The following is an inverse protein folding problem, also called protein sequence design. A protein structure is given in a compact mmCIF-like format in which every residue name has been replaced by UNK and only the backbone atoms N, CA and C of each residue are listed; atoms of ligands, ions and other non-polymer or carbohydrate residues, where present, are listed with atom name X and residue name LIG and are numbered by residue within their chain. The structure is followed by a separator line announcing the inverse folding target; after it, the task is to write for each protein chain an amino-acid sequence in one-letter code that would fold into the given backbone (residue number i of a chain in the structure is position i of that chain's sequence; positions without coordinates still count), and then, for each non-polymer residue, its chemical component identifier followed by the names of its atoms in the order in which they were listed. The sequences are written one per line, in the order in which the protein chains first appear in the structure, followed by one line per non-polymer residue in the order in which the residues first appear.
data_IF_281344089455
#
_entry.id   IF_281344089455
#
_cell.length_a   1.000
_cell.length_b   1.000
_cell.length_c   1.000
_cell.angle_alpha   90.00
_cell.angle_beta   90.00
_cell.angle_gamma   90.00
#
_symmetry.space_group_name_H-M   'P 1'
#
loop_
_entity.id
_entity.type
_entity.pdbx_description
1 polymer ?
#
# COMPACT_ATOMS: atom_id res chain seq x y z
N UNK A 1 -4.40 26.58 -41.97
CA UNK A 1 -4.45 24.93 -41.84
C UNK A 1 -3.67 24.87 -40.38
N UNK A 2 -4.66 24.30 -39.99
CA UNK A 2 -5.23 23.89 -39.00
C UNK A 2 -4.68 22.13 -38.75
N UNK A 3 -3.02 22.45 -38.24
CA UNK A 3 -2.29 20.39 -38.07
C UNK A 3 -2.73 20.02 -37.18
N UNK A 4 -3.66 19.09 -37.25
CA UNK A 4 -4.17 17.49 -36.25
C UNK A 4 -3.35 17.43 -35.45
N UNK A 5 -2.58 18.71 -33.76
CA UNK A 5 -2.52 18.33 -32.96
C UNK A 5 -3.06 17.37 -31.63
N UNK A 6 -3.98 17.22 -31.91
CA UNK A 6 -4.98 16.47 -30.97
C UNK A 6 -4.07 14.86 -30.99
N UNK A 7 -4.21 14.51 -32.03
CA UNK A 7 -3.51 13.01 -31.16
C UNK A 7 -2.25 13.16 -30.55
N UNK A 8 -1.18 14.04 -30.51
CA UNK A 8 -0.23 14.25 -29.80
C UNK A 8 -0.48 14.55 -28.59
N UNK A 9 -1.06 15.47 -28.31
CA UNK A 9 -1.88 16.08 -26.91
C UNK A 9 -2.16 14.66 -26.05
N UNK A 10 -3.39 13.77 -26.52
CA UNK A 10 -3.65 12.95 -26.16
C UNK A 10 -2.57 11.56 -25.23
N UNK A 11 -1.79 11.38 -26.32
CA UNK A 11 -1.00 10.36 -26.20
C UNK A 11 -0.32 11.06 -24.98
N UNK A 12 0.30 12.01 -24.62
CA UNK A 12 0.95 12.67 -23.85
C UNK A 12 0.59 12.65 -22.48
N UNK A 13 -1.32 13.06 -22.75
CA UNK A 13 -1.78 13.09 -21.49
C UNK A 13 -2.01 11.64 -20.64
N UNK A 14 -2.15 10.63 -21.77
CA UNK A 14 -2.03 9.43 -20.46
C UNK A 14 -1.17 8.65 -20.28
N UNK A 15 0.13 9.17 -20.90
CA UNK A 15 1.10 8.52 -20.16
C UNK A 15 1.63 9.53 -19.24
N UNK A 16 1.07 10.98 -19.07
CA UNK A 16 1.75 11.68 -17.99
C UNK A 16 0.72 10.96 -16.43
N UNK A 17 -0.70 10.50 -16.64
CA UNK A 17 -1.56 9.68 -15.98
C UNK A 17 -1.35 8.64 -15.27
N UNK A 18 -0.29 7.86 -16.33
CA UNK A 18 -1.12 6.66 -15.76
C UNK A 18 0.00 5.97 -14.84
N UNK A 19 1.49 6.76 -14.53
CA UNK A 19 2.28 6.53 -13.55
C UNK A 19 1.86 6.96 -12.50
N UNK A 20 1.22 8.19 -12.27
CA UNK A 20 0.65 9.16 -10.80
C UNK A 20 -1.05 7.86 -10.69
N UNK A 21 -1.63 7.42 -11.67
CA UNK A 21 -2.71 6.75 -11.33
C UNK A 21 -2.08 5.34 -10.67
N UNK A 22 -1.16 4.81 -11.42
CA UNK A 22 -1.03 2.92 -10.36
C UNK A 22 -0.42 3.65 -9.00
N UNK A 23 0.59 4.75 -8.80
CA UNK A 23 1.77 5.08 -8.23
C UNK A 23 0.73 5.25 -6.68
N UNK A 24 -0.60 6.48 -6.72
CA UNK A 24 -1.35 7.10 -5.59
C UNK A 24 -2.82 6.49 -5.47
N UNK A 25 -3.23 5.83 -6.65
CA UNK A 25 -4.66 5.28 -6.43
C UNK A 25 -4.70 3.82 -6.56
N UNK A 26 -4.24 3.56 -7.22
CA UNK A 26 -4.40 1.52 -7.73
C UNK A 26 -3.53 0.79 -6.47
N UNK A 27 -2.24 1.10 -6.20
CA UNK A 27 -1.29 0.40 -5.18
C UNK A 27 -2.00 1.16 -3.70
N UNK A 28 -2.24 2.05 -3.44
CA UNK A 28 -2.58 2.23 -1.91
C UNK A 28 -3.98 1.30 -1.94
N UNK A 29 -5.58 2.11 -2.73
CA UNK A 29 -6.45 1.80 -2.92
C UNK A 29 -6.67 0.13 -2.30
N UNK A 30 -6.09 -0.60 -3.34
CA UNK A 30 -5.90 -2.17 -3.45
C UNK A 30 -5.52 -2.67 -2.18
N UNK A 31 -4.68 -2.01 -1.67
CA UNK A 31 -3.71 -2.46 -0.06
C UNK A 31 -5.21 -1.86 0.33
N UNK A 32 -5.69 -0.65 0.84
CA UNK A 32 -6.67 -0.49 1.67
C UNK A 32 -7.99 -0.97 1.80
N UNK A 33 -8.30 -1.70 0.49
CA UNK A 33 -9.53 -2.44 -0.34
C UNK A 33 -9.74 -3.87 0.90
N UNK A 34 -8.62 -4.73 0.79
CA UNK A 34 -8.40 -5.96 1.23
C UNK A 34 -7.87 -6.25 2.84
N UNK A 35 -7.73 -4.68 3.12
CA UNK A 35 -7.19 -4.38 4.73
C UNK A 35 -8.42 -3.86 4.93
N UNK A 36 -9.96 -3.29 5.11
CA UNK A 36 -10.45 -2.60 5.53
C UNK A 36 -10.80 -2.77 6.79
N UNK A 37 -10.55 -3.91 7.30
CA UNK A 37 -10.98 -4.56 8.83
C UNK A 37 -10.47 -4.13 9.56
N UNK A 38 -9.12 -4.01 9.45
CA UNK A 38 -7.68 -4.01 9.87
C UNK A 38 -7.28 -2.25 10.16
N UNK A 39 -7.50 -1.21 9.09
CA UNK A 39 -7.50 0.10 9.56
C UNK A 39 -8.15 1.08 10.39
N UNK A 40 -7.47 1.73 11.04
CA UNK A 40 -8.07 2.81 12.18
C UNK A 40 -8.87 4.18 11.29
N UNK A 41 -8.66 4.21 10.57
CA UNK A 41 -9.63 5.26 9.23
C UNK A 41 -10.64 5.10 8.53
N UNK A 42 -10.98 5.63 7.91
CA UNK A 42 -12.02 5.09 7.03
C UNK A 42 -11.45 5.85 5.48
N UNK A 43 -11.95 4.84 4.61
CA UNK A 43 -11.29 5.35 2.80
C UNK A 43 -12.08 6.90 2.26
N UNK A 44 -12.73 7.18 3.07
CA UNK A 44 -13.33 8.91 3.13
C UNK A 44 -12.47 9.76 3.69
N UNK A 45 -11.39 9.56 4.63
CA UNK A 45 -10.56 10.46 4.95
C UNK A 45 -9.58 10.58 4.35
N UNK A 46 -8.67 9.53 3.03
CA UNK A 46 -7.63 9.42 2.01
C UNK A 46 -8.21 9.65 0.92
N UNK A 47 -9.35 9.27 0.66
CA UNK A 47 -9.79 9.67 -0.94
C UNK A 47 -9.72 10.89 -1.71
N UNK A 48 -9.67 12.16 -0.69
CA UNK A 48 -10.25 13.46 -1.27
C UNK A 48 -8.41 13.76 -1.26
N UNK A 49 -7.39 13.13 -0.35
CA UNK A 49 -6.04 13.84 -0.36
C UNK A 49 -5.33 12.89 -1.55
N UNK A 50 -5.93 12.02 -1.79
CA UNK A 50 -4.84 10.84 -3.08
C UNK A 50 -5.18 11.08 -4.04
N UNK A 51 -6.62 11.73 -4.69
CA UNK A 51 -6.90 12.53 -5.79
C UNK A 51 -6.58 13.65 -6.23
N UNK A 52 -6.08 14.86 -4.85
CA UNK A 52 -5.09 15.82 -4.77
C UNK A 52 -3.84 15.59 -5.21
N UNK A 53 -3.23 14.52 -4.86
CA UNK A 53 -1.68 14.18 -5.16
C UNK A 53 -1.23 13.23 -6.28
N UNK A 54 -2.68 12.83 -7.24
CA UNK A 54 -2.39 12.40 -8.28
C UNK A 54 -2.93 13.38 -9.27
N UNK A 55 -3.61 14.33 -9.08
CA UNK A 55 -3.65 15.77 -10.10
C UNK A 55 -2.30 16.17 -10.06
N UNK A 56 -1.87 16.56 -8.75
CA UNK A 56 -0.52 17.28 -8.89
C UNK A 56 0.30 16.65 -9.23
N UNK A 57 0.73 15.19 -9.16
CA UNK A 57 1.95 14.76 -9.75
C UNK A 57 1.49 14.54 -11.33
N UNK A 58 -0.21 14.59 -11.91
CA UNK A 58 0.01 14.35 -13.16
C UNK A 58 -0.12 15.47 -14.27
N UNK A 59 -0.15 16.53 -13.44
CA UNK A 59 0.15 18.12 -14.19
C UNK A 59 1.65 18.22 -13.98
N UNK A 60 2.69 17.61 -12.62
CA UNK A 60 3.87 17.76 -13.03
C UNK A 60 4.65 17.00 -13.89
N UNK A 61 4.11 15.65 -14.22
CA UNK A 61 4.17 14.41 -15.31
C UNK A 61 4.46 14.98 -16.83
N UNK A 62 2.83 15.74 -16.65
CA UNK A 62 2.60 16.31 -17.94
C UNK A 62 3.46 17.71 -18.66
N UNK A 63 3.46 18.22 -17.58
CA UNK A 63 4.57 19.35 -17.88
C UNK A 63 6.02 19.10 -18.09
N UNK A 64 6.39 17.89 -17.20
CA UNK A 64 7.91 17.12 -18.28
C UNK A 64 7.77 17.11 -19.21
N UNK A 65 6.74 16.02 -19.66
CA UNK A 65 7.11 15.32 -20.77
C UNK A 65 6.35 16.24 -22.21
N UNK A 66 5.72 17.46 -21.62
CA UNK A 66 5.45 18.98 -23.09
C UNK A 66 6.99 19.38 -23.01
N UNK A 67 7.50 19.50 -22.04
CA UNK A 67 9.32 19.80 -21.88
C UNK A 67 10.28 18.88 -22.74
N UNK A 68 10.05 17.57 -22.42
CA UNK A 68 10.76 16.44 -23.49
C UNK A 68 10.24 16.32 -24.75
N UNK A 69 9.17 17.02 -25.02
CA UNK A 69 8.60 16.93 -26.32
C UNK A 69 8.75 17.39 -27.26
N UNK A 70 10.35 18.70 -27.03
CA UNK A 70 10.94 19.08 -28.14
C UNK A 70 12.38 18.15 -28.56
N UNK A 71 12.25 17.25 -27.81
CA UNK A 71 13.64 16.60 -28.11
C UNK A 71 13.02 15.02 -28.30
N UNK A 72 12.91 14.33 -29.25
CA UNK A 72 11.89 13.51 -29.91
C UNK A 72 12.63 12.33 -29.07
N UNK A 73 13.98 11.88 -29.20
CA UNK A 73 14.63 10.61 -28.72
C UNK A 73 13.96 10.85 -27.06
N UNK A 74 14.72 11.92 -26.19
CA UNK A 74 14.65 12.17 -24.63
C UNK A 74 12.83 11.85 -24.62
N UNK A 75 12.35 12.38 -25.07
CA UNK A 75 10.80 12.16 -24.84
C UNK A 75 10.36 10.62 -25.15
N UNK A 76 10.62 9.68 -25.86
CA UNK A 76 10.42 8.39 -26.27
C UNK A 76 10.61 7.51 -24.59
N UNK A 77 12.24 7.87 -24.46
CA UNK A 77 12.92 7.35 -23.31
C UNK A 77 12.00 7.58 -22.57
N UNK A 78 12.01 9.02 -21.96
CA UNK A 78 11.13 8.98 -20.73
C UNK A 78 9.54 8.50 -20.58
N UNK A 79 9.01 8.59 -21.62
CA UNK A 79 8.02 7.65 -21.51
C UNK A 79 7.67 6.28 -21.85
N UNK A 80 9.12 5.76 -22.28
CA UNK A 80 9.12 4.67 -21.61
C UNK A 80 9.33 4.08 -20.58
N UNK A 81 9.95 4.81 -19.92
CA UNK A 81 10.95 4.93 -18.09
C UNK A 81 9.29 5.12 -17.66
N UNK A 82 8.35 5.74 -18.00
CA UNK A 82 6.85 5.77 -17.04
C UNK A 82 6.55 5.00 -17.21
N UNK A 83 5.97 4.78 -18.29
CA UNK A 83 5.36 3.15 -18.42
C UNK A 83 6.15 2.07 -18.12
N UNK A 84 7.28 1.90 -18.03
CA UNK A 84 8.10 0.49 -17.20
C UNK A 84 7.83 0.46 -15.71
N UNK A 85 8.09 1.89 -14.97
CA UNK A 85 8.43 2.27 -13.74
C UNK A 85 7.02 1.56 -13.23
N UNK A 86 5.52 2.36 -13.89
CA UNK A 86 4.21 1.91 -14.07
C UNK A 86 4.37 0.74 -13.86
N UNK A 87 4.39 -0.06 -14.95
CA UNK A 87 4.04 -1.67 -14.90
C UNK A 87 4.71 -2.50 -14.05
N UNK A 88 6.00 -2.34 -13.53
CA UNK A 88 6.83 -2.45 -12.77
C UNK A 88 5.65 -2.25 -11.04
N UNK A 89 5.74 -0.92 -11.38
CA UNK A 89 4.36 -1.18 -9.72
C UNK A 89 3.43 -1.59 -9.49
N UNK A 90 2.85 -1.87 -10.58
CA UNK A 90 1.51 -2.51 -11.31
C UNK A 90 1.64 -3.92 -10.69
N UNK A 91 2.56 -4.80 -11.02
CA UNK A 91 2.90 -6.21 -11.08
C UNK A 91 3.40 -6.12 -9.81
N UNK A 92 3.87 -5.21 -9.06
CA UNK A 92 4.50 -5.41 -7.30
C UNK A 92 3.36 -5.18 -6.59
N UNK A 93 2.62 -4.70 -7.10
CA UNK A 93 1.14 -4.32 -6.30
C UNK A 93 0.25 -5.34 -6.44
N UNK A 94 0.16 -5.94 -7.50
CA UNK A 94 -0.95 -6.76 -8.10
C UNK A 94 -0.97 -8.13 -8.03
N UNK A 95 0.92 -8.54 -8.13
CA UNK A 95 1.11 -10.02 -8.75
C UNK A 95 2.43 -10.95 -7.47
N UNK A 96 3.08 -10.01 -7.14
CA UNK A 96 4.35 -10.14 -6.40
C UNK A 96 4.23 -9.85 -5.31
N UNK A 97 2.94 -10.18 -4.82
CA UNK A 97 2.26 -10.03 -3.29
C UNK A 97 3.16 -11.49 -2.70
N UNK A 98 3.81 -11.16 -1.42
CA UNK A 98 4.70 -12.09 -0.43
C UNK A 98 3.65 -12.43 0.70
N UNK A 99 3.56 -13.63 0.82
CA UNK A 99 3.12 -13.72 2.46
C UNK A 99 4.44 -13.35 3.87
N UNK A 100 4.67 -11.98 3.80
CA UNK A 100 5.64 -11.75 4.58
C UNK A 100 5.36 -11.98 6.26
N UNK A 101 4.64 -12.65 6.88
CA UNK A 101 3.72 -12.85 8.25
C UNK A 101 3.11 -11.54 8.45
N UNK A 102 2.71 -12.27 9.96
CA UNK A 102 1.99 -11.10 10.55
C UNK A 102 2.23 -10.58 10.86
N UNK A 103 2.07 -8.68 11.00
CA UNK A 103 2.80 -7.57 11.58
C UNK A 103 2.55 -7.47 13.33
N UNK A 104 3.16 -8.46 14.17
CA UNK A 104 2.94 -9.16 15.28
C UNK A 104 4.31 -8.85 15.97
N UNK A 105 5.08 -7.38 14.94
CA UNK A 105 6.30 -7.06 16.00
C UNK A 105 7.69 -7.93 15.89
N UNK A 106 7.40 -9.24 15.88
CA UNK A 106 8.78 -9.74 15.10
C UNK A 106 9.33 -8.95 13.84
N UNK A 107 10.55 -8.68 14.42
CA UNK A 107 11.21 -8.28 12.66
C UNK A 107 11.10 -8.93 11.63
N UNK A 108 11.56 -8.65 10.47
CA UNK A 108 11.08 -9.21 9.72
C UNK A 108 12.62 -10.08 9.11
N UNK A 109 12.30 -11.22 8.96
CA UNK A 109 13.09 -12.19 8.44
C UNK A 109 14.11 -12.26 6.88
N UNK A 110 14.36 -10.47 6.58
CA UNK A 110 14.81 -10.19 5.25
C UNK A 110 16.10 -11.58 4.55
N UNK A 111 16.16 -12.47 5.02
CA UNK A 111 17.51 -13.08 4.76
C UNK A 111 16.64 -14.47 4.31
N UNK A 112 15.43 -14.80 4.63
CA UNK A 112 14.43 -15.42 4.39
C UNK A 112 14.08 -15.40 2.49
N UNK A 113 14.00 -13.70 2.58
CA UNK A 113 13.39 -13.42 1.13
C UNK A 113 14.34 -12.91 0.08
N UNK A 114 15.50 -13.21 0.50
CA UNK A 114 16.70 -12.94 -0.69
C UNK A 114 16.46 -12.94 -2.56
N UNK A 115 16.03 -14.55 -2.15
CA UNK A 115 15.95 -15.22 -3.87
C UNK A 115 14.87 -14.50 -4.27
N UNK A 116 13.70 -14.05 -3.75
CA UNK A 116 12.70 -13.09 -4.04
C UNK A 116 12.68 -11.76 -4.29
N UNK A 117 13.76 -11.09 -3.78
CA UNK A 117 13.86 -10.03 -3.94
C UNK A 117 14.91 -9.64 -5.15
N UNK A 118 16.04 -10.83 -5.66
CA UNK A 118 16.88 -11.00 -6.97
C UNK A 118 15.82 -10.82 -8.03
N UNK A 119 15.07 -12.22 -7.59
CA UNK A 119 14.17 -12.16 -8.89
C UNK A 119 13.20 -11.15 -9.28
N UNK A 120 12.65 -10.54 -8.09
CA UNK A 120 11.57 -9.12 -8.58
C UNK A 120 12.86 -7.76 -9.01
N UNK A 121 14.01 -7.73 -8.69
CA UNK A 121 14.77 -6.94 -9.54
C UNK A 121 15.00 -7.17 -10.54
N UNK A 122 15.14 -8.76 -11.31
CA UNK A 122 15.30 -9.34 -12.59
C UNK A 122 13.90 -9.00 -13.49
N UNK A 123 12.94 -8.92 -13.07
CA UNK A 123 11.77 -8.35 -13.65
C UNK A 123 11.63 -7.14 -13.92
N UNK A 124 11.91 -6.22 -12.73
CA UNK A 124 11.58 -4.87 -13.16
C UNK A 124 13.01 -4.56 -14.23
N UNK A 125 13.55 -4.70 -13.75
CA UNK A 125 14.44 -4.38 -14.57
C UNK A 125 14.90 -4.91 -16.42
N UNK A 126 14.32 -6.33 -16.66
CA UNK A 126 13.56 -6.84 -17.68
C UNK A 126 12.58 -5.68 -18.35
N UNK A 127 11.47 -5.40 -17.50
CA UNK A 127 10.18 -4.71 -17.70
C UNK A 127 10.48 -3.07 -18.19
N UNK A 128 11.80 -2.33 -17.53
CA UNK A 128 12.45 -1.35 -17.89
C UNK A 128 12.78 -1.21 -19.11
N UNK A 129 13.29 -2.20 -19.50
CA UNK A 129 14.10 -2.62 -20.71
C UNK A 129 13.24 -2.73 -21.91
N UNK A 130 12.35 -3.22 -21.86
CA UNK A 130 11.34 -4.04 -22.96
C UNK A 130 10.61 -2.24 -22.77
N UNK A 131 10.28 -1.94 -22.40
CA UNK A 131 9.26 -0.33 -22.05
C UNK A 131 9.70 0.92 -23.16
N UNK A 132 11.55 0.83 -22.14
CA UNK A 132 11.51 1.79 -23.51
C UNK A 132 12.63 1.05 -24.46
N UNK A 133 12.53 0.01 -24.83
CA UNK A 133 12.99 -0.28 -26.39
C UNK A 133 11.35 -0.31 -27.15
N UNK A 134 10.29 -0.88 -26.65
CA UNK A 134 8.95 -0.65 -27.38
C UNK A 134 8.70 0.76 -27.49
N UNK A 135 9.36 1.65 -26.72
CA UNK A 135 9.07 3.46 -26.79
C UNK A 135 10.01 3.65 -27.99
N UNK A 136 11.39 3.70 -28.29
CA UNK A 136 12.02 3.76 -29.39
C UNK A 136 11.71 3.12 -30.36
N UNK A 137 11.31 1.99 -30.85
CA UNK A 137 10.81 1.40 -31.99
C UNK A 137 9.92 1.89 -32.21
N UNK A 138 8.65 1.67 -31.59
CA UNK A 138 7.31 1.95 -32.35
C UNK A 138 6.63 2.92 -31.43
N UNK A 139 6.34 4.35 -31.82
CA UNK A 139 5.16 5.10 -30.82
C UNK A 139 3.41 4.30 -31.22
N UNK A 140 2.93 3.62 -31.90
CA UNK A 140 2.11 2.87 -32.09
C UNK A 140 1.47 1.70 -31.18
N UNK A 141 2.41 1.00 -30.72
CA UNK A 141 2.84 -0.19 -29.79
C UNK A 141 2.57 0.24 -28.38
N UNK A 142 3.49 1.05 -28.04
CA UNK A 142 3.39 2.16 -26.68
C UNK A 142 2.24 2.72 -26.18
N UNK A 143 1.65 3.21 -27.56
CA UNK A 143 0.46 3.37 -27.12
C UNK A 143 -0.72 2.68 -26.16
N UNK A 144 -0.56 0.99 -27.08
CA UNK A 144 -1.51 0.39 -26.98
C UNK A 144 -0.94 -0.20 -25.65
N UNK A 145 0.53 -0.44 -26.16
CA UNK A 145 0.70 -0.78 -24.31
C UNK A 145 0.48 -0.37 -23.09
N UNK A 146 0.60 1.03 -23.24
CA UNK A 146 -0.33 2.16 -22.51
C UNK A 146 -1.77 2.04 -21.80
N UNK A 147 -2.55 1.82 -23.18
CA UNK A 147 -3.96 1.66 -23.03
C UNK A 147 -4.34 0.07 -22.19
N UNK A 148 -3.74 -0.69 -22.61
CA UNK A 148 -3.75 -1.98 -21.68
C UNK A 148 -3.98 -1.95 -20.19
N UNK A 149 -1.90 -1.41 -20.09
CA UNK A 149 -1.71 -0.70 -18.93
C UNK A 149 -2.92 -0.27 -17.55
N UNK A 150 -3.04 0.99 -18.45
CA UNK A 150 -4.24 1.77 -17.84
C UNK A 150 -5.62 0.90 -17.83
N UNK A 151 -5.63 0.20 -18.47
CA UNK A 151 -6.90 -0.74 -18.36
C UNK A 151 -7.11 -1.25 -17.21
N UNK A 152 -5.83 -2.16 -17.16
CA UNK A 152 -5.41 -2.98 -15.94
C UNK A 152 -5.17 -2.44 -14.91
N UNK A 153 -5.06 -1.06 -14.69
CA UNK A 153 -4.86 -0.34 -13.64
C UNK A 153 -6.54 0.07 -13.08
N UNK A 154 -7.45 0.11 -13.91
CA UNK A 154 -8.48 0.51 -13.49
C UNK A 154 -9.77 -0.54 -12.93
N UNK A 155 -8.87 -1.93 -14.12
CA UNK A 155 -10.14 -3.03 -13.88
C UNK A 155 -8.85 -3.60 -12.00
N UNK A 156 -7.93 -3.48 -11.92
CA UNK A 156 -7.57 -3.92 -10.49
C UNK A 156 -8.23 -2.73 -9.24
N UNK A 157 -8.46 -1.93 -9.63
CA UNK A 157 -9.55 -0.44 -8.80
C UNK A 157 -10.69 -1.48 -8.93
N UNK A 158 -10.88 -1.86 -9.88
CA UNK A 158 -12.79 -1.95 -9.87
C UNK A 158 -13.14 -3.85 -8.80
N UNK A 159 -12.18 -4.61 -9.14
CA UNK A 159 -12.01 -5.38 -8.79
C UNK A 159 -11.69 -5.70 -7.16
N UNK A 160 -10.78 -4.94 -6.78
CA UNK A 160 -10.42 -4.33 -5.48
C UNK A 160 -11.87 -4.34 -4.57
N UNK A 161 -12.23 -2.70 -5.45
CA UNK A 161 -13.81 -2.63 -4.45
C UNK A 161 -14.93 -3.25 -4.33
N UNK A 162 -14.77 -4.02 -6.07
CA UNK A 162 -15.99 -5.06 -5.76
C UNK A 162 -16.33 -6.27 -4.89
N UNK A 163 -14.76 -6.41 -4.75
CA UNK A 163 -14.95 -8.52 -3.93
C UNK A 163 -13.84 -8.28 -2.62
N UNK A 164 -13.09 -7.44 -2.66
CA UNK A 164 -12.34 -7.48 -1.11
C UNK A 164 -12.91 -6.13 -0.35
N UNK A 165 -12.84 -5.02 -0.99
CA UNK A 165 -13.96 -4.23 -0.17
C UNK A 165 -14.68 -4.42 0.89
N UNK A 166 -14.81 -4.52 1.93
CA UNK A 166 -16.27 -4.63 3.16
C UNK A 166 -16.18 -3.30 3.90
N UNK A 167 -16.60 -2.79 3.46
CA UNK A 167 -16.88 -1.42 4.45
C UNK A 167 -17.72 -2.07 6.11
N UNK A 168 -17.06 -1.71 6.92
CA UNK A 168 -17.80 -1.92 8.38
C UNK A 168 -17.79 0.09 8.60
N UNK A 169 -19.43 -0.32 9.72
CA UNK A 169 -19.57 0.96 10.07
C UNK A 169 -18.01 1.23 10.93
N UNK A 170 -17.71 2.35 11.15
CA UNK A 170 -16.86 3.09 11.61
C UNK A 170 -16.81 2.47 12.75
N UNK A 171 -15.77 1.59 13.18
CA UNK A 171 -15.63 0.87 15.09
C UNK A 171 -15.22 2.46 15.72
N UNK A 172 -16.24 2.65 16.12
CA UNK A 172 -16.69 4.04 17.40
C UNK A 172 -15.39 4.13 17.88
N UNK A 173 -13.94 5.03 17.23
CA UNK A 173 -12.88 4.33 17.99
C UNK A 173 -13.35 4.99 19.53
N UNK A 174 -12.63 3.95 19.98
CA UNK A 174 -13.31 3.89 21.63
C UNK A 174 -13.40 4.94 22.32
N UNK A 175 -14.25 6.17 22.48
CA UNK A 175 -13.75 7.05 23.12
C UNK A 175 -13.08 6.62 24.34
N UNK A 176 -11.69 6.93 24.04
CA UNK A 176 -11.11 6.60 25.83
C UNK A 176 -11.25 8.28 26.62
N UNK A 177 -11.69 9.03 26.25
CA UNK A 177 -12.42 10.34 27.08
C UNK A 177 -12.64 9.95 28.55
N UNK A 178 -13.66 8.50 28.48
CA UNK A 178 -14.26 8.02 29.40
C UNK A 178 -13.45 6.62 30.38
N UNK A 179 -12.71 6.64 29.52
CA UNK A 179 -11.56 5.08 30.23
C UNK A 179 -10.96 5.00 31.81
N UNK A 180 -10.82 6.38 31.83
CA UNK A 180 -10.37 6.89 33.31
C UNK A 180 -11.36 7.44 33.95
N UNK A 181 -12.74 6.93 33.86
CA UNK A 181 -14.01 7.93 34.65
C UNK A 181 -14.40 6.47 35.34
N UNK A 182 -14.01 6.56 36.71
CA UNK A 182 -14.86 5.74 37.78
C UNK A 182 -15.71 6.16 38.46
N UNK A 183 -16.67 4.93 38.39
CA UNK A 183 -17.72 4.95 39.34
C UNK A 183 -17.61 5.29 41.02
N UNK A 184 -18.10 5.82 41.78
CA UNK A 184 -18.42 6.35 43.04
C UNK A 184 -17.50 5.29 43.69
N UNK A 185 -17.99 4.02 44.31
CA UNK A 185 -17.99 3.35 44.58
C UNK A 185 -17.89 1.57 44.66
N UNK A 186 -17.78 0.86 42.91
CA UNK A 186 -17.44 -0.21 42.55
C UNK A 186 -17.00 -0.13 40.90
N UNK A 187 -16.10 -0.70 41.12
CA UNK A 187 -15.61 -0.21 39.45
C UNK A 187 -15.01 -1.62 39.33
N UNK A 188 -14.91 -2.06 38.24
CA UNK A 188 -14.70 -3.39 37.93
C UNK A 188 -13.31 -3.11 36.20
N UNK A 189 -12.26 -3.28 36.54
CA UNK A 189 -11.11 -3.19 35.63
C UNK A 189 -10.37 -4.50 35.17
N UNK A 190 -10.93 -4.77 33.82
CA UNK A 190 -10.45 -5.83 33.07
C UNK A 190 -9.22 -5.73 32.11
N UNK A 191 -8.11 -5.90 32.24
CA UNK A 191 -6.82 -5.65 31.68
C UNK A 191 -6.38 -6.95 30.72
N UNK A 192 -6.30 -7.00 29.39
CA UNK A 192 -6.22 -8.04 28.52
C UNK A 192 -5.06 -7.70 27.82
N UNK A 193 -3.41 -8.38 28.42
CA UNK A 193 -2.56 -8.12 27.66
C UNK A 193 -2.52 -9.03 26.69
N UNK A 194 -1.96 -8.57 24.91
CA UNK A 194 -2.17 -9.39 23.77
C UNK A 194 -0.63 -10.28 23.91
N UNK A 195 -0.47 -11.49 23.62
CA UNK A 195 0.70 -12.24 23.27
C UNK A 195 1.25 -12.19 25.26
N UNK A 196 0.57 -11.82 26.19
CA UNK A 196 1.27 -12.26 27.16
C UNK A 196 0.99 -13.97 28.02
N UNK A 197 2.46 -14.67 27.91
CA UNK A 197 2.08 -15.76 28.14
C UNK A 197 2.44 -16.22 29.46
N UNK A 198 1.79 -16.87 30.20
CA UNK A 198 1.56 -17.21 31.64
C UNK A 198 2.30 -17.83 31.84
N UNK A 199 3.91 -18.49 31.51
CA UNK A 199 4.66 -19.18 31.65
C UNK A 199 6.18 -18.45 31.46
N UNK A 200 5.79 -17.14 30.82
CA UNK A 200 6.60 -16.06 30.78
C UNK A 200 6.50 -15.22 32.09
N UNK A 201 5.37 -14.93 32.55
CA UNK A 201 5.12 -13.99 33.01
C UNK A 201 5.53 -15.12 34.84
N UNK A 202 5.31 -15.99 34.88
CA UNK A 202 5.44 -17.33 35.68
C UNK A 202 7.33 -17.29 36.43
N UNK A 203 8.34 -17.24 34.93
CA UNK A 203 9.23 -16.92 35.03
C UNK A 203 10.25 -15.63 35.06
N UNK A 204 9.32 -14.39 35.09
CA UNK A 204 9.58 -13.32 35.85
C UNK A 204 9.44 -13.35 37.25
N UNK A 205 8.53 -13.63 37.93
CA UNK A 205 8.08 -13.83 38.85
C UNK A 205 8.68 -14.25 39.88
N UNK A 206 9.55 -15.18 39.58
CA UNK A 206 10.40 -15.85 40.29
C UNK A 206 11.62 -15.71 40.41
N UNK A 207 12.31 -14.78 38.87
CA UNK A 207 13.31 -14.37 38.81
C UNK A 207 13.50 -13.15 39.83
N UNK A 208 12.52 -11.86 39.58
CA UNK A 208 12.28 -10.61 39.91
C UNK A 208 11.00 -10.41 40.81
N UNK A 209 11.33 -11.24 42.45
CA UNK A 209 10.10 -10.91 42.73
C UNK A 209 9.68 -9.67 43.07
N UNK A 210 10.56 -8.65 43.30
CA UNK A 210 10.78 -7.15 43.65
C UNK A 210 9.64 -6.44 42.61
N UNK A 211 10.10 -6.71 41.15
CA UNK A 211 9.40 -6.29 40.00
C UNK A 211 7.52 -6.39 40.21
N UNK A 212 7.26 -7.66 40.96
CA UNK A 212 5.56 -8.24 40.37
C UNK A 212 5.60 -7.56 42.02
N UNK A 213 5.82 -6.79 42.83
CA UNK A 213 5.20 -6.95 44.19
C UNK A 213 3.99 -5.83 44.27
N UNK A 214 3.97 -5.09 42.98
CA UNK A 214 2.63 -4.45 42.75
C UNK A 214 1.44 -4.93 42.88
N UNK A 215 1.65 -6.66 42.06
CA UNK A 215 0.47 -7.24 42.13
C UNK A 215 0.23 -8.02 43.62
N UNK A 216 0.42 -7.60 44.66
CA UNK A 216 0.45 -8.04 45.98
C UNK A 216 -0.98 -8.37 46.78
N UNK A 217 -2.03 -9.15 46.32
CA UNK A 217 -3.62 -9.18 46.64
C UNK A 217 -4.33 -9.37 45.43
N UNK A 218 -3.82 -9.40 44.16
CA UNK A 218 -4.29 -10.14 43.26
C UNK A 218 -3.72 -12.10 43.33
N UNK A 219 -4.99 -12.61 42.74
CA UNK A 219 -5.09 -14.08 42.52
C UNK A 219 -4.47 -14.42 40.96
N UNK A 220 -3.55 -15.13 40.88
CA UNK A 220 -2.77 -15.47 40.00
C UNK A 220 -3.22 -16.92 39.69
N UNK A 221 -3.34 -17.47 38.53
CA UNK A 221 -4.15 -18.77 37.88
C UNK A 221 -3.11 -19.04 36.83
N UNK A 222 -2.35 -19.98 37.15
CA UNK A 222 -0.97 -20.16 36.48
C UNK A 222 -1.51 -21.24 35.63
N UNK A 223 -2.76 -22.34 35.52
CA UNK A 223 -3.45 -23.13 34.81
C UNK A 223 -4.06 -22.84 33.67
N UNK A 224 -4.55 -21.31 32.93
CA UNK A 224 -5.53 -21.02 32.48
C UNK A 224 -4.76 -21.28 30.76
N UNK A 225 -5.81 -21.95 30.05
CA UNK A 225 -5.78 -21.74 29.13
C UNK A 225 -6.46 -21.01 28.30
N UNK A 226 -6.12 -19.97 27.15
CA UNK A 226 -6.43 -19.20 26.57
C UNK A 226 -6.64 -20.06 25.04
N UNK A 227 -8.13 -19.92 24.63
CA UNK A 227 -8.62 -20.80 23.30
C UNK A 227 -8.09 -19.76 21.88
#
# INVERSE_FOLDING_TARGET
MEKNNHPFFLDKLISALLLPLILTLVAPFTFCFGNSNELSFSLSDVVLPAVGVFIALSIVFFSVLSVLSRYPTAYRVARGLSLGVAACLWIQSQVLIWPFGPLDGRGMDWARWRLHMWMEAVIWIALLIVAIYIAIRSTRTIRHVERVTGLLAVLSLASGYWFDYQPQPKKDTVQFDNLFEFGKEHNILVIILDSFQSDYFDHIANLYPREVEFLDGFTYFQNTISG
#
